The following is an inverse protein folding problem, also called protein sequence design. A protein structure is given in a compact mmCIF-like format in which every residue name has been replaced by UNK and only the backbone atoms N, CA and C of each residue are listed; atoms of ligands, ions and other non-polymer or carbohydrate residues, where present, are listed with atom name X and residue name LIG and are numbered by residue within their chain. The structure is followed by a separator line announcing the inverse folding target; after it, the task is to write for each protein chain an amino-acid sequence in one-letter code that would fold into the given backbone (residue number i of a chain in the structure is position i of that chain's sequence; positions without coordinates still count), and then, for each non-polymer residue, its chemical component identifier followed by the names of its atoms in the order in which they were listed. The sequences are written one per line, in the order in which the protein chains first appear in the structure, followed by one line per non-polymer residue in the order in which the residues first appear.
data_IF_012213563534
#
_entry.id   IF_012213563534
#
_cell.length_a   1.000
_cell.length_b   1.000
_cell.length_c   1.000
_cell.angle_alpha   90.00
_cell.angle_beta   90.00
_cell.angle_gamma   90.00
#
_symmetry.space_group_name_H-M   'P 1'
#
loop_
_entity.id
_entity.type
_entity.pdbx_description
1 polymer ?
#
# COMPACT_ATOMS: atom_id res chain seq x y z
N UNK A 1 -14.49 8.42 10.41
CA UNK A 1 -13.30 7.49 10.13
C UNK A 1 -14.42 6.77 9.21
N UNK A 2 -15.30 6.01 9.79
CA UNK A 2 -15.79 4.80 8.97
C UNK A 2 -16.86 5.63 7.78
N UNK A 3 -17.39 6.80 7.84
CA UNK A 3 -18.22 7.12 7.13
C UNK A 3 -17.32 7.47 5.79
N UNK A 4 -16.00 8.16 6.18
CA UNK A 4 -15.07 8.31 5.18
C UNK A 4 -14.79 7.43 4.13
N UNK A 5 -14.69 6.17 4.83
CA UNK A 5 -13.80 4.56 4.48
C UNK A 5 -15.10 4.44 3.54
N UNK A 6 -16.35 4.06 4.15
CA UNK A 6 -17.56 3.89 3.17
C UNK A 6 -17.53 4.81 2.28
N UNK A 7 -17.73 6.12 2.13
CA UNK A 7 -18.08 6.66 1.03
C UNK A 7 -16.95 6.70 -0.26
N UNK A 8 -15.37 6.50 0.23
CA UNK A 8 -14.09 6.42 -0.68
C UNK A 8 -14.46 5.02 -1.29
N UNK A 9 -15.13 3.74 -0.59
CA UNK A 9 -15.24 2.91 -1.19
C UNK A 9 -16.35 2.47 -1.93
N UNK A 10 -17.48 3.67 -1.64
CA UNK A 10 -18.51 3.88 -3.08
C UNK A 10 -18.36 4.85 -3.70
N UNK A 11 -17.52 5.69 -3.60
CA UNK A 11 -18.24 6.77 -4.62
C UNK A 11 -16.61 7.23 -5.22
N UNK A 12 -15.36 6.77 -4.57
CA UNK A 12 -14.28 6.64 -5.13
C UNK A 12 -13.46 7.93 -4.26
N UNK A 13 -12.24 8.51 -4.37
CA UNK A 13 -11.59 9.60 -3.55
C UNK A 13 -12.07 10.51 -4.25
N UNK A 14 -12.25 10.93 -5.20
CA UNK A 14 -12.20 12.44 -6.01
C UNK A 14 -13.83 12.70 -6.01
N UNK A 15 -14.44 11.71 -5.72
CA UNK A 15 -16.06 12.60 -6.30
C UNK A 15 -16.34 12.88 -4.34
N UNK A 16 -15.84 11.85 -3.74
CA UNK A 16 -15.99 11.94 -1.85
C UNK A 16 -16.17 13.58 -1.43
N UNK A 17 -16.89 14.32 -1.04
CA UNK A 17 -16.60 15.69 -0.17
C UNK A 17 -16.73 15.64 1.23
N UNK A 18 -16.22 16.73 1.76
CA UNK A 18 -16.16 16.66 3.38
C UNK A 18 -17.62 17.06 3.70
N UNK A 19 -18.86 17.75 3.06
CA UNK A 19 -19.66 17.92 2.91
C UNK A 19 -20.69 16.56 2.89
N UNK A 20 -20.28 15.34 1.85
CA UNK A 20 -20.56 13.94 1.83
C UNK A 20 -20.36 13.39 3.06
N UNK A 21 -18.79 13.15 3.68
CA UNK A 21 -18.75 12.98 4.76
C UNK A 21 -19.25 13.04 6.26
N UNK A 22 -19.50 14.49 5.91
CA UNK A 22 -20.29 15.03 7.03
C UNK A 22 -21.17 14.83 7.76
N UNK A 23 -22.40 14.81 6.04
CA UNK A 23 -23.95 14.09 6.04
C UNK A 23 -23.82 13.03 6.70
N UNK A 24 -22.79 12.25 5.83
CA UNK A 24 -23.00 10.69 6.31
C UNK A 24 -23.06 10.12 7.72
N UNK A 25 -21.99 11.36 8.13
CA UNK A 25 -21.81 10.94 9.63
C UNK A 25 -22.56 11.73 11.06
N UNK A 26 -23.40 12.35 10.09
CA UNK A 26 -24.36 13.03 11.60
C UNK A 26 -23.91 14.25 11.81
N UNK A 27 -22.94 14.93 11.45
CA UNK A 27 -21.71 15.74 11.63
C UNK A 27 -21.99 17.56 11.10
N UNK A 28 -20.95 18.35 11.50
CA UNK A 28 -21.22 19.48 10.62
C UNK A 28 -19.52 19.58 9.86
N UNK A 29 -19.89 19.92 8.74
CA UNK A 29 -18.35 20.47 7.72
C UNK A 29 -17.41 20.57 9.25
N UNK A 30 -17.70 21.81 9.78
CA UNK A 30 -16.84 22.47 10.74
C UNK A 30 -16.16 21.63 11.58
N UNK A 31 -16.91 20.42 12.09
CA UNK A 31 -16.46 19.56 12.89
C UNK A 31 -15.45 18.60 12.18
N UNK A 32 -15.62 18.32 11.00
CA UNK A 32 -14.86 17.63 10.39
C UNK A 32 -13.71 18.16 9.80
N UNK A 33 -13.48 19.65 9.54
CA UNK A 33 -12.24 20.43 9.77
C UNK A 33 -11.76 20.89 10.23
N UNK A 34 -12.19 20.65 11.59
CA UNK A 34 -11.67 20.76 13.01
C UNK A 34 -11.20 19.63 13.61
N UNK A 35 -11.54 18.78 13.32
CA UNK A 35 -10.71 17.06 13.22
C UNK A 35 -9.62 16.65 12.69
N UNK A 36 -9.62 17.47 11.47
CA UNK A 36 -9.11 16.57 9.82
C UNK A 36 -8.36 17.83 9.06
N UNK A 37 -8.66 19.01 9.66
CA UNK A 37 -8.13 19.97 8.57
C UNK A 37 -8.42 19.71 6.91
N UNK A 38 -8.84 18.91 6.25
CA UNK A 38 -8.94 18.66 5.00
C UNK A 38 -9.27 16.92 4.61
N UNK A 39 -9.40 16.97 3.15
CA UNK A 39 -9.90 15.87 2.91
C UNK A 39 -8.88 14.96 2.62
N UNK A 40 -7.39 15.33 2.80
CA UNK A 40 -6.04 14.81 2.60
C UNK A 40 -5.56 13.67 3.89
N UNK A 41 -6.21 14.86 4.68
CA UNK A 41 -6.09 14.31 6.24
C UNK A 41 -6.94 13.09 6.53
N UNK A 42 -7.94 13.35 6.56
CA UNK A 42 -9.31 12.02 6.58
C UNK A 42 -8.79 10.63 6.02
N UNK A 43 -7.80 11.07 4.40
CA UNK A 43 -7.26 10.13 3.76
C UNK A 43 -5.99 9.23 4.63
N UNK A 44 -5.41 10.35 5.21
CA UNK A 44 -3.85 9.74 5.82
C UNK A 44 -4.78 9.20 7.08
N UNK A 45 -5.15 9.51 7.63
CA UNK A 45 -6.02 8.62 8.81
C UNK A 45 -6.35 7.31 8.40
N UNK A 46 -6.85 7.43 7.40
CA UNK A 46 -7.39 6.12 7.01
C UNK A 46 -6.22 5.18 6.94
N UNK A 47 -5.08 5.81 5.81
CA UNK A 47 -3.72 5.31 5.67
C UNK A 47 -3.00 4.35 6.50
N UNK A 48 -2.79 5.50 7.53
CA UNK A 48 -2.72 5.04 8.64
C UNK A 48 -2.79 4.01 9.43
N UNK A 49 -4.51 3.68 9.68
CA UNK A 49 -5.18 2.78 10.08
C UNK A 49 -5.21 1.11 9.36
N UNK A 50 -4.73 1.36 8.11
CA UNK A 50 -4.48 0.26 7.50
C UNK A 50 -3.33 -0.07 7.32
N UNK A 51 -2.39 0.72 6.92
CA UNK A 51 -0.93 0.44 7.48
C UNK A 51 -0.43 -0.46 8.92
N UNK A 52 -0.81 0.06 9.99
CA UNK A 52 -1.45 -0.77 11.03
C UNK A 52 -1.94 -1.99 10.80
N UNK A 53 -2.47 -2.24 10.47
CA UNK A 53 -3.34 -3.67 10.50
C UNK A 53 -2.57 -4.80 8.98
N UNK A 54 -1.94 -4.36 7.92
CA UNK A 54 -2.03 -4.70 7.15
C UNK A 54 -0.91 -6.21 6.96
N UNK A 55 0.45 -5.63 7.85
CA UNK A 55 1.30 -7.08 7.86
C UNK A 55 0.48 -7.96 9.45
N UNK A 56 0.00 -7.53 9.81
CA UNK A 56 -0.53 -8.53 10.82
C UNK A 56 -1.89 -9.45 10.00
N UNK A 57 -2.55 -8.68 9.30
CA UNK A 57 -3.15 -9.76 7.94
C UNK A 57 -2.30 -10.91 7.77
N UNK A 58 -1.32 -10.45 6.95
CA UNK A 58 -0.76 -11.47 5.90
C UNK A 58 0.32 -12.27 6.83
N UNK A 59 0.49 -11.96 8.15
CA UNK A 59 1.18 -12.93 9.08
C UNK A 59 -0.39 -14.01 9.28
N UNK A 60 -1.10 -13.57 9.78
CA UNK A 60 -2.04 -14.99 10.19
C UNK A 60 -2.48 -15.66 8.53
N UNK A 61 -2.81 -14.88 7.42
CA UNK A 61 -2.60 -15.57 6.40
C UNK A 61 -1.68 -16.50 5.78
N UNK A 62 -0.64 -16.32 6.50
CA UNK A 62 0.72 -17.24 6.49
C UNK A 62 0.84 -17.80 8.09
N UNK A 63 0.26 -18.25 8.76
CA UNK A 63 0.39 -18.72 10.14
C UNK A 63 0.75 -20.41 9.67
N UNK A 64 -0.01 -20.56 9.04
CA UNK A 64 0.69 -22.49 8.83
C UNK A 64 1.08 -22.39 7.55
N UNK A 65 1.70 -21.72 6.78
CA UNK A 65 2.04 -21.94 5.35
C UNK A 65 3.44 -21.34 6.04
N UNK A 66 5.01 -23.07 6.04
CA UNK A 66 6.26 -22.09 5.72
C UNK A 66 6.52 -21.24 4.79
N UNK A 67 7.03 -19.99 5.78
CA UNK A 67 7.87 -18.66 4.39
C UNK A 67 9.13 -18.28 4.86
N UNK A 68 9.72 -17.74 4.42
CA UNK A 68 10.56 -17.00 5.34
C UNK A 68 10.34 -15.00 4.51
N UNK A 69 11.08 -13.99 5.08
CA UNK A 69 10.95 -12.89 5.01
C UNK A 69 10.21 -12.28 3.81
N UNK A 70 11.69 -12.71 2.44
CA UNK A 70 11.12 -12.65 1.16
C UNK A 70 10.07 -12.99 0.64
N UNK A 71 9.78 -14.40 1.27
CA UNK A 71 8.20 -14.70 0.39
C UNK A 71 7.06 -13.57 1.50
N UNK A 72 7.29 -13.56 2.89
CA UNK A 72 6.55 -12.99 3.62
C UNK A 72 6.12 -11.43 2.60
N UNK A 73 7.55 -10.84 2.13
CA UNK A 73 7.13 -9.38 1.35
C UNK A 73 6.63 -9.72 0.25
N UNK A 74 6.63 -10.76 -0.91
CA UNK A 74 5.66 -11.27 -1.92
C UNK A 74 4.55 -11.59 -1.36
N UNK A 75 4.19 -12.02 -0.63
CA UNK A 75 2.32 -12.20 -0.31
C UNK A 75 1.94 -10.83 0.67
N UNK A 76 2.36 -10.37 1.14
CA UNK A 76 2.03 -8.96 1.43
C UNK A 76 2.06 -8.24 0.04
N UNK A 77 2.80 -7.75 -0.39
CA UNK A 77 2.76 -7.16 -1.88
C UNK A 77 1.59 -7.06 -2.77
N UNK A 78 1.95 -9.09 -2.99
CA UNK A 78 0.56 -9.70 -4.03
C UNK A 78 -0.79 -9.40 -3.29
N UNK A 79 -1.26 -9.25 -2.30
CA UNK A 79 -1.89 -9.10 -1.34
C UNK A 79 -2.79 -7.32 -1.94
N UNK A 80 -1.34 -6.93 -1.64
CA UNK A 80 -2.10 -4.91 -1.63
C UNK A 80 -2.70 -5.14 -3.86
N UNK A 81 -1.82 -5.64 -4.13
CA UNK A 81 -1.91 -5.65 -5.82
C UNK A 81 -3.43 -6.14 -6.07
N UNK A 82 -3.85 -7.35 -5.45
CA UNK A 82 -5.17 -8.24 -5.48
C UNK A 82 -6.31 -6.93 -4.62
N UNK A 83 -5.94 -6.02 -3.73
CA UNK A 83 -7.09 -5.85 -3.02
C UNK A 83 -7.11 -4.15 -4.36
N UNK A 84 -6.13 -3.22 -4.72
CA UNK A 84 -6.16 -2.58 -5.28
C UNK A 84 -6.66 -3.18 -6.92
N UNK A 85 -7.46 -4.13 -7.65
CA UNK A 85 -7.71 -4.25 -8.72
C UNK A 85 -9.34 -5.02 -8.09
N UNK A 86 -9.80 -4.91 -7.09
CA UNK A 86 -11.19 -5.10 -6.42
C UNK A 86 -11.78 -4.46 -6.74
N UNK A 87 -11.65 -3.14 -7.36
CA UNK A 87 -12.95 -2.32 -8.09
C UNK A 87 -11.53 -0.62 -8.38
N UNK A 88 -12.54 -0.07 -9.26
CA UNK A 88 -11.67 1.43 -9.45
C UNK A 88 -12.20 2.15 -8.68
N UNK A 89 -12.58 2.30 -7.93
CA UNK A 89 -12.69 3.30 -5.92
C UNK A 89 -11.69 2.70 -5.44
N UNK A 90 -11.36 1.83 -5.54
CA UNK A 90 -10.25 0.77 -4.28
C UNK A 90 -8.89 1.46 -5.29
N UNK A 91 -9.16 1.33 -6.54
CA UNK A 91 -7.65 1.72 -7.39
C UNK A 91 -7.57 3.14 -7.23
N UNK A 92 -8.79 3.67 -7.36
CA UNK A 92 -8.38 5.45 -7.20
C UNK A 92 -7.83 5.72 -5.63
N UNK A 93 -8.72 5.39 -4.43
CA UNK A 93 -7.69 5.51 -3.07
C UNK A 93 -6.44 4.70 -3.04
N UNK A 94 -5.56 3.78 -3.68
CA UNK A 94 -4.46 3.65 -3.57
C UNK A 94 -4.22 5.07 -4.38
N UNK A 95 -3.95 5.19 -5.66
CA UNK A 95 -3.30 5.56 -6.74
C UNK A 95 -3.36 7.52 -5.94
N UNK A 96 -4.28 7.97 -4.80
CA UNK A 96 -4.36 8.93 -4.14
C UNK A 96 -3.49 8.55 -2.94
N UNK A 97 -3.43 7.44 -1.90
CA UNK A 97 -2.63 7.30 -0.95
C UNK A 97 -1.07 7.56 -1.84
N UNK A 98 -0.77 6.90 -2.72
CA UNK A 98 0.72 6.89 -2.98
C UNK A 98 1.03 8.07 -4.04
N UNK A 99 -0.02 9.04 -4.20
CA UNK A 99 -0.05 10.69 -4.67
C UNK A 99 0.31 11.48 -3.82
N UNK A 100 0.12 11.56 -2.40
CA UNK A 100 -0.71 12.89 -1.91
C UNK A 100 0.32 12.90 -0.63
N UNK A 101 1.12 13.78 -0.87
CA UNK A 101 2.22 14.86 0.19
C UNK A 101 1.93 13.93 1.74
N UNK A 102 0.88 14.11 2.57
CA UNK A 102 0.45 13.38 3.91
C UNK A 102 0.68 12.30 3.90
N UNK A 103 0.14 11.11 2.70
CA UNK A 103 -0.49 10.16 2.56
C UNK A 103 0.75 9.18 2.45
N UNK A 104 2.01 9.72 1.44
CA UNK A 104 2.89 9.32 1.18
C UNK A 104 3.97 9.31 2.04
N UNK A 105 3.74 10.64 2.76
CA UNK A 105 4.85 10.59 3.93
C UNK A 105 4.78 9.41 4.81
N UNK A 106 3.58 9.22 5.73
CA UNK A 106 2.76 8.09 6.64
C UNK A 106 3.46 6.67 5.94
N UNK A 107 3.52 6.69 4.55
CA UNK A 107 3.65 5.10 4.03
C UNK A 107 4.98 5.03 4.07
N UNK A 108 6.07 6.16 3.67
CA UNK A 108 7.84 6.08 3.59
C UNK A 108 8.05 5.85 4.91
N UNK A 109 7.29 6.60 6.36
CA UNK A 109 7.67 6.27 7.22
C UNK A 109 7.75 5.07 7.94
N UNK A 110 6.33 4.55 7.81
CA UNK A 110 5.88 3.30 8.20
C UNK A 110 6.60 1.75 7.91
N UNK A 111 6.93 2.32 6.13
CA UNK A 111 7.03 0.84 5.25
C UNK A 111 8.84 1.00 5.21
N UNK A 112 9.23 1.88 5.65
CA UNK A 112 11.09 2.07 5.58
C UNK A 112 11.41 1.08 6.51
N UNK A 113 10.92 1.52 7.75
CA UNK A 113 11.05 -0.20 9.33
C UNK A 113 10.79 -1.35 8.94
N UNK A 114 9.85 -1.14 8.44
CA UNK A 114 9.65 -2.52 7.29
C UNK A 114 9.96 -3.54 6.67
N UNK A 115 10.70 -2.13 5.68
CA UNK A 115 11.59 -2.94 4.85
C UNK A 115 12.87 -3.53 5.22
N UNK A 116 13.35 -2.61 5.93
CA UNK A 116 14.70 -3.11 7.52
C UNK A 116 14.45 -3.70 7.87
N UNK A 117 13.38 -4.73 8.38
CA UNK A 117 13.16 -5.76 9.31
C UNK A 117 13.02 -6.46 7.99
N UNK A 118 12.82 -6.89 6.67
CA UNK A 118 12.18 -7.69 6.08
C UNK A 118 13.95 -8.12 5.17
N UNK A 119 14.67 -7.29 4.84
CA UNK A 119 15.73 -7.19 3.91
C UNK A 119 17.22 -7.00 4.35
N UNK A 120 17.26 -6.38 5.91
CA UNK A 120 18.59 -6.41 6.58
C UNK A 120 19.36 -7.43 6.86
N UNK A 121 18.94 -8.40 6.95
CA UNK A 121 19.94 -9.88 6.87
C UNK A 121 20.75 -10.19 5.50
N UNK A 122 20.51 -9.74 4.41
CA UNK A 122 20.43 -9.76 2.54
C UNK A 122 21.17 -8.85 2.83
N UNK A 123 21.26 -7.52 3.15
CA UNK A 123 21.62 -6.17 3.13
C UNK A 123 22.65 -5.52 3.92
N UNK A 124 23.51 -6.26 4.97
CA UNK A 124 23.37 -5.93 6.18
C UNK A 124 24.24 -4.87 6.59
N UNK A 125 24.79 -4.30 5.12
CA UNK A 125 25.62 -3.12 4.96
C UNK A 125 24.90 -1.79 4.49
N UNK A 126 23.53 -1.46 4.32
CA UNK A 126 23.02 -0.73 4.51
C UNK A 126 22.42 0.02 5.79
N UNK A 127 21.85 1.17 5.78
CA UNK A 127 21.72 2.56 7.20
C UNK A 127 20.10 2.41 6.54
N UNK A 128 19.39 2.75 7.79
CA UNK A 128 17.85 3.13 7.62
C UNK A 128 17.40 4.13 6.87
N UNK A 129 18.63 5.12 6.57
CA UNK A 129 18.31 6.01 5.14
C UNK A 129 18.22 5.10 4.03
N UNK A 130 19.34 4.20 3.82
CA UNK A 130 19.52 3.51 2.46
C UNK A 130 18.10 3.29 2.23
N UNK A 131 17.51 2.21 3.28
CA UNK A 131 16.12 1.34 3.13
C UNK A 131 14.63 2.54 2.83
N UNK A 132 15.03 4.17 3.63
CA UNK A 132 14.41 5.11 3.16
C UNK A 132 14.62 5.39 1.23
N UNK A 133 15.36 5.41 1.20
CA UNK A 133 15.88 5.81 -0.67
C UNK A 133 15.18 4.64 -1.47
N UNK A 134 15.31 3.41 -0.78
CA UNK A 134 14.84 2.26 -1.69
C UNK A 134 13.36 2.39 -1.33
N UNK A 135 12.52 2.37 -0.53
CA UNK A 135 11.37 2.69 -0.38
C UNK A 135 10.63 3.28 -1.01
N UNK A 136 11.30 4.94 -1.67
CA UNK A 136 10.76 5.75 -2.47
C UNK A 136 11.03 5.41 -4.00
N UNK A 137 12.28 4.24 -4.12
CA UNK A 137 11.82 3.58 -5.96
C UNK A 137 10.97 2.63 -5.46
N UNK A 138 10.59 1.74 -4.29
CA UNK A 138 9.71 1.09 -4.30
C UNK A 138 8.28 1.08 -4.38
N UNK A 139 7.96 2.08 -3.64
CA UNK A 139 6.50 2.92 -3.40
C UNK A 139 6.39 3.27 -4.89
N UNK A 140 7.33 4.26 -5.48
CA UNK A 140 6.72 4.62 -6.80
C UNK A 140 6.70 3.25 -7.81
N UNK A 141 7.19 2.34 -7.96
CA UNK A 141 6.83 0.83 -8.61
C UNK A 141 5.20 0.31 -8.26
N UNK A 142 5.37 0.11 -7.09
CA UNK A 142 4.29 -0.08 -6.31
C UNK A 142 2.64 0.60 -6.80
N UNK A 143 2.77 2.22 -6.46
CA UNK A 143 1.87 3.04 -7.04
C UNK A 143 1.62 3.02 -8.84
N UNK A 144 2.65 2.57 -9.75
CA UNK A 144 2.56 2.55 -11.19
C UNK A 144 1.99 1.12 -11.59
N UNK A 145 2.17 -0.18 -10.51
CA UNK A 145 1.35 -1.07 -11.13
C UNK A 145 0.04 -1.26 -10.15
N UNK A 146 -0.32 -0.29 -9.02
CA UNK A 146 -1.49 0.08 -8.37
C UNK A 146 -2.88 0.47 -9.64
N UNK A 147 -2.24 1.78 -10.29
CA UNK A 147 -3.17 2.52 -11.04
C UNK A 147 -3.46 2.39 -12.71
N UNK A 148 -2.55 1.25 -13.04
CA UNK A 148 -2.80 0.52 -14.02
C UNK A 148 -4.15 -0.59 -13.96
N UNK A 149 -4.96 -1.10 -14.35
CA UNK A 149 -5.98 -2.08 -14.30
C UNK A 149 -5.39 -3.38 -15.24
N UNK A 150 -5.67 -4.51 -14.91
CA UNK A 150 -5.19 -5.46 -15.13
C UNK A 150 -6.88 -5.44 -16.49
N UNK A 151 -6.07 -5.88 -17.52
CA UNK A 151 -7.12 -6.54 -19.11
C UNK A 151 -6.69 -7.87 -20.03
N UNK A 152 -6.53 -7.95 -20.83
CA UNK A 152 -6.29 -9.22 -21.51
C UNK A 152 -4.96 -9.67 -21.85
N UNK A 153 -3.71 -8.33 -21.91
CA UNK A 153 -2.82 -8.49 -22.04
C UNK A 153 -1.75 -8.69 -21.10
N UNK A 154 -2.54 -7.79 -19.98
CA UNK A 154 -1.91 -7.13 -18.22
C UNK A 154 -2.75 -7.75 -17.29
N UNK A 155 -2.30 -9.22 -17.57
CA UNK A 155 -3.03 -10.17 -16.43
C UNK A 155 -3.01 -9.85 -15.18
N UNK A 156 -3.43 -10.09 -14.25
CA UNK A 156 -2.58 -10.27 -12.61
C UNK A 156 -1.89 -10.88 -12.44
N UNK A 157 -1.66 -12.29 -12.51
CA UNK A 157 -0.24 -13.00 -12.80
C UNK A 157 0.79 -12.32 -13.19
N UNK A 158 1.01 -11.91 -14.39
CA UNK A 158 1.59 -10.73 -15.29
C UNK A 158 2.04 -9.53 -14.40
N UNK A 159 0.84 -8.67 -13.80
CA UNK A 159 1.42 -7.64 -12.64
C UNK A 159 2.03 -7.80 -11.43
N UNK A 160 1.97 -9.06 -10.91
CA UNK A 160 2.05 -9.45 -9.76
C UNK A 160 3.49 -9.80 -10.09
N UNK A 161 4.14 -10.49 -10.89
CA UNK A 161 5.17 -10.84 -11.84
C UNK A 161 6.15 -10.41 -11.82
N UNK A 162 5.76 -9.02 -12.51
CA UNK A 162 6.50 -7.77 -12.98
C UNK A 162 6.88 -7.12 -11.91
N UNK A 163 5.99 -6.67 -11.12
CA UNK A 163 5.82 -6.21 -9.83
C UNK A 163 6.91 -6.79 -9.22
N UNK A 164 7.10 -7.86 -8.70
CA UNK A 164 7.92 -8.28 -7.52
C UNK A 164 9.43 -8.52 -8.45
N UNK A 165 9.70 -9.38 -9.81
CA UNK A 165 10.41 -8.96 -9.97
C UNK A 165 11.16 -7.53 -10.39
N UNK A 166 10.52 -6.41 -10.02
CA UNK A 166 11.61 -5.21 -10.32
C UNK A 166 11.61 -4.88 -8.65
N UNK A 167 10.82 -4.76 -7.82
CA UNK A 167 11.16 -4.67 -6.79
C UNK A 167 12.21 -5.44 -5.88
N UNK A 168 12.53 -6.60 -6.39
CA UNK A 168 13.45 -7.61 -5.38
C UNK A 168 14.47 -6.64 -6.02
N UNK A 169 14.44 -6.43 -7.02
CA UNK A 169 15.82 -5.92 -8.02
C UNK A 169 16.47 -4.88 -7.26
N UNK A 170 15.58 -4.23 -6.48
CA UNK A 170 16.33 -2.80 -5.84
C UNK A 170 16.35 -3.63 -4.44
N UNK A 171 16.22 -4.47 -3.94
CA UNK A 171 16.46 -5.04 -3.06
C UNK A 171 17.56 -6.55 -2.77
N UNK A 172 18.39 -6.06 -4.21
CA UNK A 172 19.26 -7.42 -4.30
C UNK A 172 18.87 -8.52 -4.04
N UNK A 173 17.69 -9.15 -4.38
CA UNK A 173 17.36 -10.72 -4.10
C UNK A 173 17.42 -10.95 -5.39
N UNK A 174 18.39 -12.62 -5.00
CA UNK A 174 19.25 -13.46 -6.07
C UNK A 174 17.54 -13.90 -6.73
N UNK A 175 18.14 -13.56 -8.24
CA UNK A 175 16.91 -14.21 -9.08
C UNK A 175 16.25 -15.83 -8.83
N UNK A 176 16.77 -16.33 -8.11
CA UNK A 176 16.66 -18.14 -7.94
C UNK A 176 15.74 -18.17 -7.13
N UNK A 177 15.70 -17.29 -5.99
CA UNK A 177 14.47 -16.64 -4.83
C UNK A 177 13.63 -15.81 -5.46
N UNK A 178 13.46 -15.02 -6.69
CA UNK A 178 12.42 -14.31 -6.94
C UNK A 178 11.70 -14.93 -7.62
N UNK A 179 12.19 -16.03 -8.35
CA UNK A 179 11.33 -16.72 -9.25
C UNK A 179 10.43 -17.92 -8.24
N UNK A 180 11.33 -18.77 -7.03
CA UNK A 180 10.54 -18.94 -5.93
C UNK A 180 9.33 -18.50 -5.10
N UNK A 181 9.62 -16.89 -5.44
CA UNK A 181 8.53 -16.20 -4.88
C UNK A 181 7.28 -15.97 -5.79
N UNK A 182 7.60 -16.44 -6.75
CA UNK A 182 6.09 -15.70 -7.99
C UNK A 182 5.69 -16.85 -8.06
N UNK A 183 6.24 -18.44 -8.20
CA UNK A 183 5.88 -19.54 -8.35
C UNK A 183 4.54 -19.96 -7.28
#
# INVERSE_FOLDING_TARGET
MLSAAKLFLSNGYSKTTIKDIAKDAEATENSIYFLFGDKESVLAELVNYVLGGQFKRTEKLLENIPHDKIQFYAAETTLQLHISESSEQVREIYAAAYSMPKTTTIIQDTITGKLEDIFKDSLPHLESKDFYEREIASGGIMRGFMTIPCDRYFTMDRKVSAFLESTFKIYDVPMEKIKESIE
#
